data_IF_712174958789
#
_entry.id   IF_712174958789
#
_cell.length_a   1.000
_cell.length_b   1.000
_cell.length_c   1.000
_cell.angle_alpha   90.00
_cell.angle_beta   90.00
_cell.angle_gamma   90.00
#
_symmetry.space_group_name_H-M   'P 1'
#
loop_
_entity.id
_entity.type
_entity.pdbx_description
1 polymer ?
#
# COMPACT_ATOMS: atom_id res chain seq x y z
N UNK A 1 15.85 -3.83 2.62
CA UNK A 1 14.55 -4.36 1.47
C UNK A 1 14.68 -4.60 -0.18
N UNK A 2 14.75 -5.75 -1.18
CA UNK A 2 15.06 -5.37 -2.20
C UNK A 2 14.07 -4.68 -2.92
N UNK A 3 13.73 -3.20 -3.05
CA UNK A 3 12.77 -2.44 -3.58
C UNK A 3 12.46 -2.45 -5.17
N UNK A 4 13.74 -2.91 -5.84
CA UNK A 4 13.60 -3.50 -7.15
C UNK A 4 12.76 -4.36 -7.42
N UNK A 5 12.64 -5.46 -6.61
CA UNK A 5 12.11 -6.69 -6.73
C UNK A 5 11.11 -6.35 -6.14
N UNK A 6 10.32 -5.92 -5.28
CA UNK A 6 8.98 -5.34 -4.56
C UNK A 6 8.22 -4.44 -5.63
N UNK A 7 8.71 -3.60 -6.00
CA UNK A 7 8.29 -2.58 -7.42
C UNK A 7 7.97 -3.60 -8.42
N UNK A 8 8.87 -4.42 -8.94
CA UNK A 8 8.46 -4.94 -10.42
C UNK A 8 7.08 -6.13 -10.83
N UNK A 9 6.76 -6.40 -8.78
CA UNK A 9 5.22 -6.77 -9.07
C UNK A 9 4.30 -5.64 -9.24
N UNK A 10 4.51 -4.37 -9.58
CA UNK A 10 2.93 -3.77 -10.50
C UNK A 10 3.37 -3.61 -11.83
N UNK A 11 2.40 -2.68 -12.21
CA UNK A 11 2.55 -2.43 -13.66
C UNK A 11 3.07 -0.41 -14.37
N UNK A 12 4.47 -0.76 -13.46
CA UNK A 12 5.03 0.80 -13.54
C UNK A 12 6.42 0.14 -14.91
N UNK A 13 6.79 1.01 -15.52
CA UNK A 13 7.23 0.58 -16.28
C UNK A 13 9.17 0.31 -16.17
N UNK A 14 9.69 -0.01 -16.59
CA UNK A 14 11.22 -0.95 -16.68
C UNK A 14 12.13 0.49 -15.40
N UNK A 15 11.53 1.70 -16.08
CA UNK A 15 12.40 2.61 -16.25
C UNK A 15 11.90 3.33 -14.61
N UNK A 16 10.73 3.41 -14.13
CA UNK A 16 10.19 3.48 -13.11
C UNK A 16 10.55 2.96 -12.12
N UNK A 17 10.46 1.68 -12.08
CA UNK A 17 10.43 0.96 -11.76
C UNK A 17 12.22 0.85 -10.81
N UNK A 18 13.32 1.15 -11.82
CA UNK A 18 14.64 1.58 -11.50
C UNK A 18 14.68 3.04 -11.02
N UNK A 19 13.98 3.78 -10.86
CA UNK A 19 14.19 5.11 -10.55
C UNK A 19 13.75 5.12 -9.10
N UNK A 20 12.51 4.86 -8.88
CA UNK A 20 11.83 4.26 -7.75
C UNK A 20 12.78 3.93 -6.51
N UNK A 21 13.02 2.55 -6.85
CA UNK A 21 13.70 1.66 -6.01
C UNK A 21 14.87 2.48 -5.89
N UNK A 22 15.71 3.16 -6.70
CA UNK A 22 17.09 3.85 -6.25
C UNK A 22 16.84 5.14 -5.40
N UNK A 23 15.09 5.64 -5.54
CA UNK A 23 14.59 6.80 -4.44
C UNK A 23 14.19 6.17 -2.85
N UNK A 24 14.07 5.15 -3.20
CA UNK A 24 13.73 4.56 -2.11
C UNK A 24 14.64 4.16 -1.04
N UNK A 25 15.98 3.54 -1.49
CA UNK A 25 17.02 3.02 -1.48
C UNK A 25 17.88 4.68 -0.74
N UNK A 26 17.91 5.95 -1.06
CA UNK A 26 18.35 7.40 -0.94
C UNK A 26 17.48 7.73 0.31
N UNK A 27 16.42 7.56 0.30
CA UNK A 27 15.61 7.85 1.51
C UNK A 27 15.73 6.80 2.43
N UNK A 28 16.56 6.03 2.39
CA UNK A 28 16.75 4.82 3.66
C UNK A 28 15.23 4.05 3.67
N UNK A 29 14.38 4.08 3.08
CA UNK A 29 13.03 2.97 3.61
C UNK A 29 13.32 1.48 3.40
N UNK A 30 12.93 1.69 4.49
CA UNK A 30 12.71 -0.10 5.18
C UNK A 30 11.47 -0.90 4.44
N UNK A 31 11.55 -1.98 5.25
CA UNK A 31 10.57 -2.63 4.86
C UNK A 31 9.25 -2.51 5.55
N UNK A 32 9.43 -2.01 6.83
CA UNK A 32 8.44 -1.73 7.82
C UNK A 32 7.67 -0.53 7.62
N UNK A 33 8.58 0.61 6.91
CA UNK A 33 7.63 2.15 6.74
C UNK A 33 6.48 0.99 5.75
N UNK A 34 6.61 0.34 4.94
CA UNK A 34 5.50 0.00 4.06
C UNK A 34 4.37 -0.09 4.62
N UNK A 35 4.35 -0.14 5.93
CA UNK A 35 2.86 0.27 6.80
C UNK A 35 1.95 1.95 6.80
N UNK A 36 3.15 2.68 6.87
CA UNK A 36 3.76 4.10 6.57
C UNK A 36 3.04 4.84 5.41
N UNK A 37 2.94 4.31 3.88
CA UNK A 37 2.61 4.29 2.64
C UNK A 37 1.13 5.14 2.67
N UNK A 38 1.33 6.39 2.10
CA UNK A 38 0.58 6.95 1.77
C UNK A 38 0.35 7.66 0.71
N UNK A 39 -0.44 8.92 0.24
CA UNK A 39 -0.58 9.82 -0.94
C UNK A 39 0.85 10.82 -0.21
N UNK A 40 0.77 11.28 0.76
CA UNK A 40 1.32 12.28 1.12
C UNK A 40 3.09 11.69 1.62
N UNK A 41 3.19 10.81 2.73
CA UNK A 41 4.68 9.97 2.04
C UNK A 41 4.97 9.76 0.78
N UNK A 42 4.47 8.87 -0.03
CA UNK A 42 5.04 8.98 -1.39
C UNK A 42 5.61 9.92 -2.11
N UNK A 43 4.86 11.02 -1.93
CA UNK A 43 5.02 12.47 -2.24
C UNK A 43 6.51 13.06 -2.05
N UNK A 44 6.41 13.23 -0.91
CA UNK A 44 7.55 13.52 -0.32
C UNK A 44 8.72 12.69 -0.41
N UNK A 45 8.60 11.43 -0.56
CA UNK A 45 10.08 10.66 -1.02
C UNK A 45 10.69 10.84 -1.92
N UNK A 46 9.15 11.47 -3.20
CA UNK A 46 9.64 11.88 -4.92
C UNK A 46 8.84 11.27 -5.81
N UNK A 47 7.99 10.20 -5.06
CA UNK A 47 6.69 9.72 -6.67
C UNK A 47 5.72 10.93 -6.50
N UNK A 48 6.62 11.88 -7.69
CA UNK A 48 4.99 12.86 -7.78
C UNK A 48 3.78 12.40 -8.78
N UNK A 49 4.07 11.28 -9.60
CA UNK A 49 3.11 11.10 -10.31
C UNK A 49 2.23 10.22 -9.85
N UNK A 50 0.72 10.94 -9.81
CA UNK A 50 -0.49 10.12 -8.67
C UNK A 50 -1.27 8.99 -9.21
N UNK A 51 -0.99 8.43 -10.70
CA UNK A 51 -0.73 6.69 -11.21
C UNK A 51 0.22 6.18 -10.52
N UNK A 52 1.19 6.43 -10.32
CA UNK A 52 2.65 5.82 -9.65
C UNK A 52 2.36 5.51 -8.05
N UNK A 53 2.00 6.31 -7.57
CA UNK A 53 1.69 6.01 -5.61
C UNK A 53 0.51 5.11 -6.03
N UNK A 54 -0.21 5.30 -6.58
CA UNK A 54 -1.72 4.55 -6.64
C UNK A 54 -0.84 2.99 -6.86
N UNK A 55 -0.28 2.80 -7.88
CA UNK A 55 0.09 1.14 -8.21
C UNK A 55 0.98 0.83 -6.82
N UNK A 56 1.72 1.78 -6.33
CA UNK A 56 2.44 1.11 -5.03
C UNK A 56 1.83 1.23 -3.83
N UNK A 57 0.87 1.67 -3.82
CA UNK A 57 -0.06 1.78 -2.78
C UNK A 57 -0.74 0.28 -3.08
N UNK A 58 -1.70 -0.08 -4.22
CA UNK A 58 -2.28 -1.12 -4.31
C UNK A 58 -1.48 -2.50 -4.13
N UNK A 59 0.16 -2.19 -4.29
CA UNK A 59 0.82 -3.34 -4.26
C UNK A 59 1.46 -3.44 -2.36
N UNK A 60 1.63 -2.32 -1.93
CA UNK A 60 1.45 -2.33 -0.22
C UNK A 60 0.51 -3.15 0.21
N UNK A 61 -0.72 -2.64 0.10
CA UNK A 61 -1.73 -3.74 0.62
C UNK A 61 -2.72 -4.53 -0.32
N UNK A 62 -1.87 -5.62 -1.23
CA UNK A 62 -1.49 -6.89 -1.67
C UNK A 62 -0.30 -7.88 -0.72
N UNK A 63 0.35 -6.93 -0.43
CA UNK A 63 2.20 -7.97 0.19
C UNK A 63 1.01 -7.21 1.90
N UNK A 64 0.51 -6.71 2.36
CA UNK A 64 0.00 -7.04 3.91
C UNK A 64 -1.17 -8.13 3.97
N UNK A 65 -1.98 -8.09 2.81
CA UNK A 65 -3.16 -9.36 2.98
C UNK A 65 -2.09 -10.72 2.78
N UNK A 66 -1.28 -10.61 1.74
CA UNK A 66 -0.65 -11.95 1.59
C UNK A 66 0.56 -12.44 2.94
N UNK A 67 0.51 -11.53 3.56
CA UNK A 67 1.57 -11.75 5.00
C UNK A 67 0.77 -12.09 5.53
N UNK A 68 -1.07 -11.58 6.01
CA UNK A 68 -1.94 -12.06 6.86
C UNK A 68 -2.67 -13.40 6.41
N UNK A 69 -2.48 -13.73 5.29
CA UNK A 69 -3.01 -15.10 4.55
C UNK A 69 -1.51 -16.40 4.81
N UNK A 70 -0.76 -15.57 4.79
CA UNK A 70 0.79 -17.28 4.92
C UNK A 70 0.75 -17.42 6.76
N UNK A 71 0.31 -16.11 7.50
CA UNK A 71 0.31 -16.36 8.92
C UNK A 71 -1.38 -15.69 9.27
N UNK A 72 -2.22 -17.80 9.04
CA UNK A 72 -3.46 -17.80 9.26
C UNK A 72 -4.02 -17.07 10.41
N UNK A 73 -4.55 -15.54 10.21
CA UNK A 73 -5.04 -14.35 11.15
C UNK A 73 -6.47 -14.17 10.39
N UNK A 74 -7.44 -14.77 10.71
CA UNK A 74 -8.55 -14.42 10.34
C UNK A 74 -9.43 -12.57 10.89
N UNK A 75 -8.93 -12.35 10.10
CA UNK A 75 -9.45 -10.59 10.63
C UNK A 75 -10.92 -10.67 10.19
N UNK A 76 -11.74 -10.89 11.35
CA UNK A 76 -13.20 -10.75 10.92
C UNK A 76 -13.02 -9.31 11.35
N UNK A 77 -13.57 -8.09 10.68
CA UNK A 77 -13.56 -7.02 11.09
C UNK A 77 -15.18 -6.08 10.30
N UNK A 78 -16.18 -6.47 10.59
CA UNK A 78 -17.43 -5.93 10.40
C UNK A 78 -18.33 -4.58 9.45
N UNK A 79 -18.91 -5.75 8.44
CA UNK A 79 -19.61 -4.94 7.84
C UNK A 79 -20.25 -3.58 8.47
N UNK A 80 -20.04 -2.53 7.84
CA UNK A 80 -20.72 -1.05 8.56
C UNK A 80 -22.19 -1.12 8.30
N UNK A 81 -23.34 -1.82 8.70
CA UNK A 81 -24.56 -1.30 8.18
C UNK A 81 -25.15 -0.83 9.77
N UNK A 82 -24.69 1.06 8.97
CA UNK A 82 -25.23 2.19 10.15
C UNK A 82 -26.45 3.23 9.43
N UNK A 83 -27.81 2.58 9.52
CA UNK A 83 -28.75 3.18 9.09
C UNK A 83 -30.06 2.30 8.28
N UNK A 84 -30.51 1.74 9.58
CA UNK A 84 -32.02 1.44 9.05
C UNK A 84 -32.84 0.48 9.95
N UNK A 85 -32.65 1.05 11.04
CA UNK A 85 -33.19 0.69 12.45
C UNK A 85 -33.68 1.96 13.54
N UNK A 86 -33.66 3.32 12.93
CA UNK A 86 -34.62 4.11 13.49
C UNK A 86 -36.37 4.49 13.04
N UNK A 87 -36.87 3.47 12.27
CA UNK A 87 -38.30 3.33 12.02
C UNK A 87 -39.23 2.22 12.38
N UNK A 88 -38.71 2.36 13.39
CA UNK A 88 -39.62 1.65 14.31
C UNK A 88 -39.40 1.33 15.92
N UNK A 89 -40.25 2.58 16.48
CA UNK A 89 -41.05 2.52 17.82
C UNK A 89 -40.31 2.29 19.04
N UNK A 90 -40.38 3.50 19.55
CA UNK A 90 -40.74 4.03 20.68
C UNK A 90 -40.97 5.42 21.15
#
# INVERSE_FOLDING_TARGET
MDWHSWLWKTNLDQHQIHQYALTFIQNELQEEDITEFNHEFLMSVGVAPAKHRLEILRLAERDARSRLTGLSFVVSAVRRTRKFLDKLGF
#
